data_IF_311350673054
#
_entry.id   IF_311350673054
#
_cell.length_a   1.000
_cell.length_b   1.000
_cell.length_c   1.000
_cell.angle_alpha   90.00
_cell.angle_beta   90.00
_cell.angle_gamma   90.00
#
_symmetry.space_group_name_H-M   'P 1'
#
loop_
_entity.id
_entity.type
_entity.pdbx_description
1 polymer ?
#
# COMPACT_ATOMS: atom_id res chain seq x y z
N UNK A 1 -10.09 -2.10 -12.00
CA UNK A 1 -9.41 -1.08 -11.05
C UNK A 1 -7.86 -0.82 -11.78
N UNK A 2 -7.51 0.66 -12.25
CA UNK A 2 -6.11 0.75 -13.30
C UNK A 2 -5.04 0.75 -12.24
N UNK A 3 -3.99 0.76 -12.66
CA UNK A 3 -2.95 0.69 -11.81
C UNK A 3 -2.38 2.15 -11.24
N UNK A 4 -2.75 2.81 -12.45
CA UNK A 4 -3.12 4.76 -11.72
C UNK A 4 -3.60 5.07 -10.62
N UNK A 5 -5.25 4.16 -10.93
CA UNK A 5 -5.98 4.78 -9.69
C UNK A 5 -5.59 4.43 -8.65
N UNK A 6 -5.20 2.51 -8.51
CA UNK A 6 -4.59 1.95 -7.23
C UNK A 6 -3.41 2.52 -6.74
N UNK A 7 -2.74 2.91 -7.63
CA UNK A 7 -1.51 3.50 -6.71
C UNK A 7 -1.84 5.09 -6.35
N UNK A 8 -2.55 5.96 -6.41
CA UNK A 8 -2.90 7.10 -6.11
C UNK A 8 -3.79 6.68 -4.80
N UNK A 9 -4.60 5.59 -4.50
CA UNK A 9 -4.92 5.66 -3.42
C UNK A 9 -4.19 5.14 -2.46
N UNK A 10 -3.52 4.52 -2.62
CA UNK A 10 -2.13 3.76 -1.60
C UNK A 10 -1.10 4.93 -1.15
N UNK A 11 -0.88 5.50 -1.95
CA UNK A 11 0.02 6.80 -1.75
C UNK A 11 -0.88 7.93 -0.83
N UNK A 12 -1.99 8.17 -1.18
CA UNK A 12 -2.82 8.99 -0.04
C UNK A 12 -3.42 8.49 0.92
N UNK A 13 -3.16 6.97 1.53
CA UNK A 13 -3.46 6.34 2.35
C UNK A 13 -2.69 6.16 3.48
N UNK A 14 -1.38 6.03 2.87
CA UNK A 14 0.06 6.01 3.58
C UNK A 14 -0.25 7.07 4.80
N UNK A 15 -0.34 6.76 6.08
CA UNK A 15 -0.54 7.32 7.20
C UNK A 15 -1.99 8.22 7.44
N UNK A 16 -3.16 8.32 6.53
CA UNK A 16 -4.20 8.87 6.27
C UNK A 16 -5.03 7.89 6.15
N UNK A 17 -6.33 8.14 7.16
CA UNK A 17 -7.36 7.49 7.26
C UNK A 17 -8.12 7.64 6.27
N UNK A 18 -8.85 6.68 5.87
CA UNK A 18 -9.47 6.53 4.83
C UNK A 18 -10.57 7.40 4.62
N UNK A 19 -11.59 7.86 5.43
CA UNK A 19 -12.47 8.57 5.40
C UNK A 19 -12.10 10.00 5.08
N UNK A 20 -11.26 10.87 5.62
CA UNK A 20 -10.37 11.47 4.77
C UNK A 20 -10.00 11.30 3.65
N UNK A 21 -9.23 10.28 2.98
CA UNK A 21 -9.00 10.25 1.26
C UNK A 21 -9.84 10.17 0.40
N UNK A 22 -11.21 10.10 1.11
CA UNK A 22 -12.12 9.27 -0.01
C UNK A 22 -12.51 11.04 -0.54
N UNK A 23 -12.83 11.77 -0.09
CA UNK A 23 -12.59 13.20 -0.71
C UNK A 23 -11.90 13.81 -1.49
N UNK A 24 -10.40 13.95 -0.88
CA UNK A 24 -9.69 14.07 -1.86
C UNK A 24 -9.16 13.35 -2.74
N UNK A 25 -9.04 11.66 -3.22
CA UNK A 25 -9.30 11.00 -4.08
C UNK A 25 -9.98 11.54 -5.22
N UNK A 26 -11.43 11.62 -5.35
CA UNK A 26 -12.39 11.98 -6.25
C UNK A 26 -11.71 13.09 -6.41
N UNK A 27 -11.36 14.38 -5.96
CA UNK A 27 -11.02 15.73 -6.51
C UNK A 27 -9.44 15.27 -7.18
N UNK A 28 -8.81 14.73 -7.14
CA UNK A 28 -7.68 14.66 -7.45
C UNK A 28 -7.62 13.72 -8.63
N UNK A 29 -8.77 12.24 -8.53
CA UNK A 29 -9.15 11.90 -9.92
C UNK A 29 -9.83 12.36 -10.86
N UNK A 30 -10.54 13.53 -10.55
CA UNK A 30 -11.72 14.59 -11.47
C UNK A 30 -10.65 15.34 -11.66
N UNK A 31 -9.53 15.84 -11.28
CA UNK A 31 -8.27 17.59 -12.16
C UNK A 31 -7.89 16.38 -13.07
N UNK A 32 -7.34 14.82 -12.54
CA UNK A 32 -5.75 14.24 -13.03
C UNK A 32 -6.58 12.79 -13.13
N UNK A 33 -7.46 12.68 -14.48
CA UNK A 33 -7.77 11.35 -15.01
C UNK A 33 -7.06 10.31 -14.90
N UNK A 34 -5.85 10.22 -15.38
CA UNK A 34 -4.41 9.60 -16.17
C UNK A 34 -3.50 10.14 -15.54
N UNK A 35 -1.96 9.17 -15.75
CA UNK A 35 -0.94 9.98 -15.64
C UNK A 35 -0.32 10.85 -16.15
N UNK A 36 -0.68 10.88 -17.46
CA UNK A 36 -0.46 11.71 -18.19
C UNK A 36 -1.00 13.11 -17.69
N UNK A 37 -1.97 13.67 -17.59
CA UNK A 37 -2.48 14.80 -16.94
C UNK A 37 -2.16 14.93 -15.52
N UNK A 38 -1.74 14.15 -14.78
CA UNK A 38 -0.64 14.56 -13.91
C UNK A 38 0.59 14.69 -14.22
N UNK A 39 1.45 14.03 -15.19
CA UNK A 39 2.62 14.49 -15.11
C UNK A 39 2.85 15.99 -15.89
N UNK A 40 1.67 16.43 -16.63
CA UNK A 40 1.90 17.48 -17.40
C UNK A 40 1.45 18.33 -16.44
N UNK A 41 0.89 18.39 -15.15
CA UNK A 41 0.59 19.25 -14.57
C UNK A 41 1.67 20.21 -13.63
N UNK A 42 1.32 21.50 -13.40
CA UNK A 42 2.54 22.11 -12.11
C UNK A 42 2.64 21.54 -10.96
N UNK A 43 3.69 21.68 -10.70
CA UNK A 43 3.55 21.05 -9.16
C UNK A 43 2.78 21.95 -8.12
N UNK A 44 2.38 23.10 -8.17
CA UNK A 44 1.78 23.91 -7.57
C UNK A 44 0.28 23.36 -7.60
N UNK A 45 -0.57 23.01 -8.74
CA UNK A 45 -1.73 22.60 -8.99
C UNK A 45 -1.78 21.05 -8.47
N UNK A 46 -0.75 19.84 -8.25
CA UNK A 46 -0.56 18.95 -7.50
C UNK A 46 -0.31 18.94 -5.75
N UNK A 47 -0.12 20.32 -5.17
CA UNK A 47 0.03 20.29 -3.96
C UNK A 47 -1.13 21.07 -3.98
N UNK A 48 -1.64 22.11 -4.60
CA UNK A 48 -2.97 22.38 -4.39
C UNK A 48 -3.94 21.57 -3.40
N UNK A 49 -4.62 20.46 -4.40
CA UNK A 49 -5.53 19.54 -4.32
C UNK A 49 -4.85 19.03 -3.42
N UNK A 50 -3.77 18.94 -3.05
CA UNK A 50 -2.94 18.07 -1.67
C UNK A 50 -3.00 18.17 -0.20
N UNK A 51 -3.51 19.75 -0.07
CA UNK A 51 -3.58 20.54 0.85
C UNK A 51 -4.45 20.13 1.84
N UNK A 52 -4.16 20.03 3.23
CA UNK A 52 -5.01 19.33 4.27
C UNK A 52 -4.98 18.15 4.79
N UNK A 53 -4.48 17.46 3.16
CA UNK A 53 -4.10 16.05 3.45
C UNK A 53 -2.94 16.00 4.38
N UNK A 54 -1.29 16.58 4.41
CA UNK A 54 -0.50 16.47 4.97
C UNK A 54 0.43 15.54 4.49
N UNK A 55 1.72 15.41 5.23
CA UNK A 55 3.06 14.52 4.41
C UNK A 55 3.33 15.25 2.96
N UNK A 56 3.53 16.52 2.67
CA UNK A 56 3.38 16.63 0.99
C UNK A 56 4.99 16.37 0.27
N UNK A 57 5.50 15.65 1.32
CA UNK A 57 6.66 14.57 0.49
C UNK A 57 5.92 13.71 -0.64
N UNK A 58 4.72 12.87 -0.21
CA UNK A 58 4.35 12.04 -1.01
C UNK A 58 2.95 12.84 -2.49
N UNK A 59 2.99 14.08 -2.32
CA UNK A 59 2.78 14.59 -3.63
C UNK A 59 3.67 15.03 -4.36
N UNK A 60 4.83 15.44 -4.12
CA UNK A 60 6.10 15.64 -4.86
C UNK A 60 6.41 14.39 -5.49
N UNK A 61 6.54 13.08 -4.86
CA UNK A 61 6.96 12.11 -4.83
C UNK A 61 6.45 11.25 -6.50
N UNK A 62 4.70 11.82 -5.78
CA UNK A 62 3.56 11.05 -6.60
C UNK A 62 3.84 11.71 -8.17
N UNK A 63 3.93 13.30 -8.26
CA UNK A 63 4.27 13.86 -9.49
C UNK A 63 5.56 13.58 -10.17
N UNK A 64 6.93 13.52 -9.49
CA UNK A 64 7.91 12.87 -10.13
C UNK A 64 7.60 11.77 -10.76
N UNK A 65 7.71 10.78 -9.95
CA UNK A 65 6.75 9.39 -10.66
C UNK A 65 5.96 9.18 -11.93
N UNK A 66 5.03 10.39 -11.81
CA UNK A 66 4.01 10.14 -12.69
C UNK A 66 4.88 10.57 -13.92
N UNK A 67 5.78 11.66 -14.04
CA UNK A 67 6.62 12.20 -15.02
C UNK A 67 7.40 10.80 -15.25
N UNK A 68 8.18 10.22 -14.88
CA UNK A 68 9.08 9.09 -14.88
C UNK A 68 8.49 8.00 -15.98
N UNK A 69 7.04 7.88 -15.03
CA UNK A 69 6.06 6.89 -15.91
C UNK A 69 5.80 7.35 -17.10
N UNK A 70 5.60 8.50 -17.55
CA UNK A 70 5.47 8.81 -18.72
C UNK A 70 6.69 8.71 -19.95
N UNK A 71 8.13 9.21 -19.26
CA UNK A 71 8.80 9.88 -19.87
C UNK A 71 9.90 8.19 -20.49
N UNK A 72 9.73 7.81 -18.90
CA UNK A 72 10.64 5.98 -18.86
C UNK A 72 9.94 5.06 -19.79
N UNK A 73 8.25 4.96 -19.59
CA UNK A 73 7.39 4.08 -19.77
C UNK A 73 6.03 4.34 -20.24
N UNK A 74 5.99 5.49 -20.89
CA UNK A 74 5.16 5.67 -22.24
C UNK A 74 3.77 6.18 -21.46
N UNK A 75 3.73 6.15 -19.95
CA UNK A 75 2.70 6.22 -19.32
C UNK A 75 1.98 5.10 -18.32
N UNK A 76 2.57 3.76 -18.84
CA UNK A 76 2.06 2.80 -18.19
C UNK A 76 2.96 2.24 -16.89
N UNK A 77 2.49 1.33 -15.87
CA UNK A 77 3.58 0.87 -14.92
C UNK A 77 4.26 -0.21 -15.40
N UNK A 78 5.75 -0.21 -15.03
CA UNK A 78 6.05 -1.79 -15.34
C UNK A 78 5.68 -2.94 -14.74
N UNK A 79 6.21 -4.19 -15.59
CA UNK A 79 5.62 -5.43 -14.30
C UNK A 79 5.72 -5.90 -13.31
N UNK A 80 7.36 -5.56 -12.93
CA UNK A 80 7.55 -6.07 -12.11
C UNK A 80 7.77 -5.49 -10.73
N UNK A 81 7.46 -6.00 -9.49
CA UNK A 81 7.54 -4.92 -8.10
C UNK A 81 9.08 -4.48 -7.99
N UNK A 82 10.28 -5.20 -8.36
CA UNK A 82 11.77 -4.65 -8.45
C UNK A 82 11.15 -3.17 -9.08
N UNK A 83 11.14 -3.14 -10.40
CA UNK A 83 10.62 -1.75 -11.61
C UNK A 83 9.49 -0.61 -10.69
N UNK A 84 8.88 -1.33 -10.27
CA UNK A 84 7.72 -0.55 -9.73
C UNK A 84 8.24 0.29 -8.32
N UNK A 85 9.21 -0.27 -7.42
CA UNK A 85 9.62 -0.21 -6.53
C UNK A 85 10.91 0.74 -6.79
N UNK A 86 11.41 1.24 -8.10
CA UNK A 86 11.89 2.11 -8.41
C UNK A 86 11.29 3.58 -8.42
N UNK A 87 10.48 4.00 -8.67
CA UNK A 87 9.69 5.20 -8.75
C UNK A 87 9.59 5.67 -7.22
N UNK A 88 9.51 7.09 -7.71
CA UNK A 88 10.18 8.01 -6.27
C UNK A 88 8.85 7.81 -5.49
N UNK A 89 8.85 7.87 -4.44
CA UNK A 89 7.78 7.42 -3.12
C UNK A 89 7.33 6.12 -3.29
N UNK A 90 7.50 5.05 -3.65
CA UNK A 90 6.75 3.42 -3.92
C UNK A 90 8.15 3.08 -3.41
N UNK A 91 7.78 1.81 -1.84
CA UNK A 91 8.87 0.93 -1.76
C UNK A 91 8.45 -0.27 -2.18
N UNK A 92 9.18 -1.45 -2.25
CA UNK A 92 8.19 -2.76 -2.48
C UNK A 92 6.78 -3.32 -1.88
N UNK A 93 6.88 -2.78 -0.96
CA UNK A 93 5.48 -3.17 -0.47
C UNK A 93 3.74 -2.36 -0.91
N UNK A 94 4.46 -0.93 -1.67
CA UNK A 94 3.35 -0.68 -2.18
C UNK A 94 3.37 -0.83 -3.65
N UNK A 95 4.84 -1.29 -4.26
CA UNK A 95 4.61 -1.63 -5.35
C UNK A 95 3.93 -3.24 -5.86
N UNK A 96 4.47 -3.60 -4.48
CA UNK A 96 3.25 -5.12 -4.74
C UNK A 96 1.86 -5.07 -4.52
N UNK A 97 1.48 -3.91 -3.56
CA UNK A 97 -0.36 -4.04 -3.60
C UNK A 97 -0.96 -3.22 -4.76
N UNK A 98 0.13 -2.34 -5.89
CA UNK A 98 -0.21 -1.77 -6.83
C UNK A 98 -0.66 -3.06 -8.03
N UNK A 99 0.33 -3.70 -8.03
CA UNK A 99 0.70 -5.11 -9.24
C UNK A 99 -0.52 -6.23 -8.65
N UNK A 100 -0.17 -6.26 -7.49
CA UNK A 100 -1.38 -6.93 -7.14
C UNK A 100 -2.95 -7.23 -7.36
N UNK A 101 -3.43 -5.84 -7.18
CA UNK A 101 -4.65 -5.09 -7.43
C UNK A 101 -5.12 -4.89 -8.43
N UNK A 102 -3.94 -4.66 -9.56
CA UNK A 102 -4.51 -3.80 -11.12
C UNK A 102 -4.16 -4.87 -11.82
N UNK A 103 -3.04 -5.77 -11.61
CA UNK A 103 -2.81 -6.78 -12.48
C UNK A 103 -2.73 -8.13 -12.30
N UNK A 104 -3.41 -8.39 -11.41
CA UNK A 104 -3.31 -9.97 -10.82
C UNK A 104 -2.08 -10.47 -10.58
N UNK A 105 -0.75 -9.61 -10.45
CA UNK A 105 0.90 -10.30 -10.05
C UNK A 105 0.67 -10.49 -8.37
N UNK A 106 1.36 -11.97 -8.65
CA UNK A 106 1.49 -12.29 -7.33
C UNK A 106 2.47 -11.61 -6.47
N UNK A 107 2.55 -11.04 -5.81
CA UNK A 107 3.35 -10.24 -5.33
C UNK A 107 3.09 -9.98 -3.46
N UNK A 108 3.62 -10.33 -2.60
CA UNK A 108 3.68 -10.04 -0.98
C UNK A 108 3.51 -8.81 -0.42
N UNK A 109 2.91 -8.51 -0.07
CA UNK A 109 3.19 -6.93 0.71
C UNK A 109 2.89 -6.85 2.20
N UNK A 110 3.84 -5.86 2.65
CA UNK A 110 4.26 -5.95 4.16
C UNK A 110 4.33 -4.57 4.94
N UNK A 111 3.23 -3.73 4.68
CA UNK A 111 2.97 -2.17 5.23
C UNK A 111 2.91 -2.50 6.91
N UNK A 112 2.84 -1.26 7.58
CA UNK A 112 2.75 -1.59 8.88
C UNK A 112 1.79 -1.97 9.75
N UNK A 113 0.56 -2.38 8.83
CA UNK A 113 -0.72 -3.32 9.44
C UNK A 113 -0.52 -4.86 9.23
N UNK A 114 0.12 -5.01 7.95
CA UNK A 114 0.34 -6.32 7.81
C UNK A 114 2.17 -6.87 8.63
N UNK A 115 2.74 -6.02 9.04
CA UNK A 115 3.66 -6.32 10.23
C UNK A 115 3.56 -6.48 11.39
N UNK A 116 1.95 -5.71 11.80
CA UNK A 116 1.84 -6.23 12.95
C UNK A 116 0.96 -7.91 13.18
N UNK A 117 0.10 -7.63 12.31
CA UNK A 117 -0.90 -8.99 11.91
C UNK A 117 -0.01 -10.35 12.03
N UNK A 118 0.93 -9.94 11.09
CA UNK A 118 2.04 -11.11 10.82
C UNK A 118 2.78 -11.38 12.08
N UNK A 119 3.31 -10.16 13.07
CA UNK A 119 4.07 -10.61 14.23
C UNK A 119 3.08 -10.52 15.16
N UNK A 120 1.69 -10.76 15.02
CA UNK A 120 1.21 -11.23 16.26
C UNK A 120 0.35 -12.78 15.93
N UNK A 121 0.26 -12.92 14.69
CA UNK A 121 0.10 -14.17 14.14
C UNK A 121 1.11 -15.47 14.36
N UNK A 122 2.45 -15.24 14.50
CA UNK A 122 3.54 -16.07 14.87
C UNK A 122 4.22 -16.04 15.68
N UNK A 123 3.44 -14.69 16.56
CA UNK A 123 4.23 -14.67 17.80
C UNK A 123 5.84 -13.64 17.44
N UNK A 124 6.22 -13.43 16.63
CA UNK A 124 7.78 -13.17 15.80
C UNK A 124 8.27 -11.89 17.21
N UNK A 125 9.21 -12.99 17.51
CA UNK A 125 10.29 -12.21 18.46
C UNK A 125 11.26 -10.44 18.14
N UNK A 126 10.97 -9.39 18.65
CA UNK A 126 11.80 -8.31 18.48
C UNK A 126 11.29 -7.72 17.93
N UNK A 127 11.58 -6.23 17.92
CA UNK A 127 11.27 -5.08 16.90
C UNK A 127 10.91 -5.45 15.46
N UNK A 128 9.71 -5.14 15.08
CA UNK A 128 9.60 -5.40 13.11
C UNK A 128 10.19 -4.31 12.02
N UNK A 129 11.00 -3.40 12.64
CA UNK A 129 12.02 -2.22 12.23
C UNK A 129 13.51 -3.10 11.95
N UNK A 130 13.36 -3.87 12.62
CA UNK A 130 14.82 -4.53 12.71
C UNK A 130 15.24 -5.55 11.50
N UNK A 131 16.14 -5.18 11.06
CA UNK A 131 16.83 -5.76 9.30
C UNK A 131 15.84 -7.54 9.45
N UNK A 132 16.95 -8.42 10.52
CA UNK A 132 16.54 -10.34 10.83
C UNK A 132 14.64 -9.77 11.05
N UNK A 133 14.19 -9.33 11.57
CA UNK A 133 12.81 -9.31 12.18
C UNK A 133 11.86 -9.25 10.64
N UNK A 134 12.23 -8.23 9.98
CA UNK A 134 11.62 -7.82 9.12
C UNK A 134 11.93 -8.62 7.81
N UNK A 135 13.04 -9.29 7.81
CA UNK A 135 13.41 -10.34 6.60
C UNK A 135 12.32 -11.60 7.05
N UNK A 136 12.02 -11.82 8.31
CA UNK A 136 11.17 -12.96 8.76
C UNK A 136 9.85 -12.63 8.70
N UNK A 137 8.77 -11.68 8.73
CA UNK A 137 8.16 -10.85 8.21
C UNK A 137 7.94 -11.32 6.68
N UNK A 138 8.73 -10.47 5.74
CA UNK A 138 8.56 -10.79 4.26
C UNK A 138 8.21 -12.23 4.04
N UNK A 139 9.70 -13.40 4.50
CA UNK A 139 9.10 -14.60 4.00
C UNK A 139 7.58 -15.00 4.98
N UNK A 140 6.94 -14.86 6.15
CA UNK A 140 5.48 -15.08 6.45
C UNK A 140 4.79 -14.38 5.47
N UNK A 141 5.19 -13.40 4.57
CA UNK A 141 4.29 -12.79 3.92
C UNK A 141 3.95 -13.53 2.32
N UNK A 142 5.41 -13.80 2.17
CA UNK A 142 5.56 -14.32 0.75
C UNK A 142 4.73 -16.15 1.22
N UNK A 143 4.89 -16.57 1.98
CA UNK A 143 3.91 -18.16 2.37
C UNK A 143 2.68 -17.86 2.17
N UNK A 144 1.84 -17.39 3.02
CA UNK A 144 0.53 -16.61 2.92
C UNK A 144 0.01 -15.73 1.65
N UNK A 145 0.85 -15.30 0.71
CA UNK A 145 0.47 -14.59 -0.60
C UNK A 145 -0.03 -15.98 -1.27
N UNK A 146 -1.64 -15.94 -1.87
CA UNK A 146 -1.91 -17.03 -2.37
C UNK A 146 -1.52 -16.93 -4.19
N UNK A 147 -2.23 -17.82 -4.93
CA UNK A 147 -1.82 -18.13 -6.42
C UNK A 147 -3.08 -17.29 -7.16
N UNK A 148 -3.88 -17.17 -6.13
CA UNK A 148 -5.10 -16.41 -7.04
C UNK A 148 -5.86 -15.67 -6.19
N UNK A 149 -7.27 -14.86 -6.77
CA UNK A 149 -7.91 -13.85 -5.76
C UNK A 149 -6.55 -12.88 -5.07
N UNK A 150 -5.69 -12.60 -5.83
CA UNK A 150 -4.49 -11.77 -5.22
C UNK A 150 -4.99 -10.54 -4.82
N UNK A 151 -6.30 -9.70 -5.75
CA UNK A 151 -6.41 -8.10 -5.30
C UNK A 151 -7.16 -8.33 -3.96
N UNK A 152 -8.16 -9.57 -3.67
CA UNK A 152 -9.08 -9.60 -2.84
C UNK A 152 -8.00 -10.13 -1.23
N UNK A 153 -7.31 -10.79 -1.25
CA UNK A 153 -5.99 -10.90 -0.81
C UNK A 153 -5.40 -9.99 -0.19
N UNK A 154 -4.91 -9.22 -0.91
CA UNK A 154 -3.87 -7.64 -0.83
C UNK A 154 -5.05 -6.88 -0.17
N UNK A 155 -5.85 -6.90 -0.06
CA UNK A 155 -7.25 -5.59 0.43
C UNK A 155 -7.58 -6.18 1.27
N UNK A 156 -7.87 -8.04 1.85
CA UNK A 156 -8.18 -8.53 2.98
C UNK A 156 -7.38 -8.50 4.02
N UNK A 157 -5.97 -8.63 3.71
CA UNK A 157 -4.86 -8.59 4.69
C UNK A 157 -4.74 -6.90 5.22
N UNK A 158 -4.58 -6.41 4.41
CA UNK A 158 -4.44 -4.94 5.02
C UNK A 158 -5.32 -4.25 5.83
N UNK A 159 -7.00 -4.77 5.38
CA UNK A 159 -8.14 -4.42 6.31
C UNK A 159 -8.47 -5.52 7.25
N UNK A 160 -7.81 -6.11 7.38
CA UNK A 160 -7.70 -7.24 8.35
C UNK A 160 -6.58 -6.29 10.11
N UNK A 161 -5.30 -5.70 9.37
CA UNK A 161 -4.90 -5.09 10.02
C UNK A 161 -5.49 -3.66 10.02
N UNK A 162 -5.86 -2.99 9.59
CA UNK A 162 -6.38 -1.27 10.19
C UNK A 162 -7.44 -1.39 11.02
N UNK A 163 -8.37 -2.99 10.10
CA UNK A 163 -9.94 -2.64 11.27
C UNK A 163 -10.54 -3.44 12.54
N UNK A 164 -9.36 -4.49 12.60
CA UNK A 164 -9.58 -5.72 13.73
C UNK A 164 -8.14 -5.72 14.30
N UNK A 165 -7.00 -6.00 13.95
CA UNK A 165 -5.46 -6.45 14.36
C UNK A 165 -5.04 -4.97 14.66
N UNK A 166 -5.94 -3.60 15.50
CA UNK A 166 -5.36 -2.84 15.24
C UNK A 166 -4.48 -2.75 16.39
N UNK A 167 -3.51 -1.40 16.62
CA UNK A 167 -2.57 -1.41 17.42
C UNK A 167 -2.56 -1.27 18.94
N UNK A 168 -3.88 -0.59 19.34
CA UNK A 168 -3.88 -0.52 20.64
C UNK A 168 -5.08 -1.36 21.27
N UNK A 169 -6.05 -1.53 20.41
CA UNK A 169 -7.30 -2.60 20.61
C UNK A 169 -7.92 -3.64 20.11
N UNK A 170 -7.14 -4.22 19.45
CA UNK A 170 -7.20 -5.66 18.74
C UNK A 170 -8.83 -6.11 18.64
N UNK A 171 -9.33 -6.08 17.79
CA UNK A 171 -10.65 -6.94 18.27
C UNK A 171 -10.45 -8.31 17.80
N UNK A 172 -10.17 -9.31 18.37
CA UNK A 172 -9.68 -10.88 18.72
C UNK A 172 -10.90 -11.65 18.57
N UNK A 173 -12.03 -11.12 19.26
CA UNK A 173 -12.90 -12.03 19.35
C UNK A 173 -13.81 -11.97 17.68
N UNK A 174 -13.56 -11.28 17.20
CA UNK A 174 -13.88 -10.68 15.95
C UNK A 174 -12.95 -11.13 14.86
N UNK A 175 -11.93 -11.53 15.08
CA UNK A 175 -10.88 -11.82 13.97
C UNK A 175 -11.04 -13.42 13.20
N UNK A 176 -10.72 -13.04 12.24
CA UNK A 176 -11.27 -14.67 11.76
C UNK A 176 -10.04 -15.59 11.97
N UNK A 177 -8.89 -15.23 11.65
CA UNK A 177 -7.79 -15.96 12.15
C UNK A 177 -7.42 -15.84 13.66
N UNK A 178 -8.45 -15.65 14.29
CA UNK A 178 -8.09 -15.59 15.96
C UNK A 178 -7.58 -17.10 16.21
N UNK A 179 -8.07 -18.23 15.89
CA UNK A 179 -7.89 -19.54 16.00
C UNK A 179 -6.59 -19.97 15.73
N UNK A 180 -5.85 -19.21 15.27
CA UNK A 180 -4.17 -19.18 14.62
C UNK A 180 -3.62 -18.53 15.11
N UNK A 181 -3.82 -17.65 15.70
CA UNK A 181 -2.82 -16.69 16.17
C UNK A 181 -2.19 -17.09 17.87
N UNK A 182 -1.15 -17.08 17.85
CA UNK A 182 -0.38 -17.59 18.49
C UNK A 182 -0.01 -16.10 19.34
N UNK A 183 -0.20 -15.25 19.32
CA UNK A 183 0.07 -13.85 20.31
C UNK A 183 -1.01 -13.96 21.09
N UNK A 184 -2.24 -14.39 20.90
CA UNK A 184 -3.75 -14.83 21.33
C UNK A 184 -3.91 -15.71 22.63
N UNK A 185 -3.12 -16.66 22.03
CA UNK A 185 -2.56 -18.12 23.08
C UNK A 185 -2.09 -17.84 24.52
N UNK A 186 -1.15 -16.66 24.63
CA UNK A 186 -0.61 -16.60 25.54
C UNK A 186 -1.14 -14.94 26.25
#
# INVERSE_FOLDING_TARGET
>A
RTPYRVWVSEIMLQQTQVSTVIGYFQRFMDSFPDVHALAAADADQVLHLWTGLGYYARARNLHKAARQLVDEYGGDFPDTVEEVATLPGIGRSTAGAILAQSRGVRAPILDGNVKRLLSRLHAVPGWPGKKPVENRLWELAEQYTPDRRLADYTQAVMDLGATLCTRRRPDCPACPVANWCQARAD
#
